data_IF_511723348117
#
_entry.id   IF_511723348117
#
_cell.length_a   1.000
_cell.length_b   1.000
_cell.length_c   1.000
_cell.angle_alpha   90.00
_cell.angle_beta   90.00
_cell.angle_gamma   90.00
#
_symmetry.space_group_name_H-M   'P 1'
#
loop_
_entity.id
_entity.type
_entity.pdbx_description
1 polymer ?
#
# COMPACT_ATOMS: atom_id res chain seq x y z
N UNK A 1 -1.05 17.10 -14.90
CA UNK A 1 -1.68 15.35 -14.91
C UNK A 1 -2.60 15.06 -14.13
N UNK A 2 -2.92 14.35 -14.54
CA UNK A 2 -4.27 13.79 -12.89
C UNK A 2 -3.39 12.83 -12.68
N UNK A 3 -3.07 12.21 -11.35
CA UNK A 3 -2.91 10.99 -10.96
C UNK A 3 -3.39 10.18 -9.77
N UNK A 4 -2.43 8.98 -9.46
CA UNK A 4 -3.48 8.33 -8.18
C UNK A 4 -1.87 7.58 -7.45
N UNK A 5 -2.62 7.40 -6.14
CA UNK A 5 -1.69 6.36 -6.08
C UNK A 5 -2.81 4.93 -5.56
N UNK A 6 -1.94 3.90 -5.33
CA UNK A 6 -2.10 2.31 -5.33
C UNK A 6 -1.74 1.53 -4.16
N UNK A 7 -2.50 1.40 -2.93
CA UNK A 7 -1.77 0.72 -2.16
C UNK A 7 -1.44 -0.70 -2.65
N UNK A 8 -0.58 -1.43 -2.24
CA UNK A 8 -0.07 -2.69 -2.62
C UNK A 8 0.30 -3.40 -0.99
N UNK A 9 0.25 -4.63 -1.15
CA UNK A 9 0.83 -5.58 -0.20
C UNK A 9 1.65 -6.73 -0.47
N UNK A 10 2.36 -7.35 0.45
CA UNK A 10 2.97 -8.33 0.07
C UNK A 10 2.01 -9.72 0.21
N UNK A 11 2.35 -10.57 -0.57
CA UNK A 11 1.26 -11.99 -0.44
C UNK A 11 2.34 -12.67 -0.07
N UNK A 12 3.53 -12.90 -0.09
CA UNK A 12 4.41 -14.10 0.37
C UNK A 12 5.39 -12.98 0.74
N UNK A 13 5.90 -13.05 2.28
CA UNK A 13 6.40 -12.43 2.77
C UNK A 13 8.09 -12.32 2.58
N UNK A 14 8.36 -13.89 2.15
CA UNK A 14 9.65 -13.76 1.92
C UNK A 14 10.23 -13.15 0.33
N UNK A 15 9.08 -14.18 -0.68
CA UNK A 15 9.69 -13.54 -2.01
C UNK A 15 9.24 -12.17 -2.61
N UNK A 16 7.96 -11.01 -1.60
CA UNK A 16 7.98 -10.35 -2.68
C UNK A 16 8.80 -8.90 -1.33
N UNK A 17 9.26 -9.23 -0.10
CA UNK A 17 10.42 -8.47 0.55
C UNK A 17 11.67 -8.86 -0.07
N UNK A 18 12.23 -10.47 -0.67
CA UNK A 18 13.51 -10.50 -1.84
C UNK A 18 13.55 -9.52 -2.60
N UNK A 19 12.59 -9.28 -3.51
CA UNK A 19 12.37 -8.16 -4.69
C UNK A 19 12.59 -7.17 -4.38
N UNK A 20 12.85 -6.29 -2.95
CA UNK A 20 13.10 -4.83 -2.21
C UNK A 20 14.47 -5.26 -1.64
N UNK A 21 14.63 -6.12 -0.64
CA UNK A 21 15.36 -6.04 -0.13
C UNK A 21 16.14 -7.73 0.21
N UNK A 22 16.95 -8.05 -0.85
CA UNK A 22 17.12 -9.68 -0.76
C UNK A 22 18.03 -9.84 0.21
N UNK A 23 18.84 -8.97 0.82
CA UNK A 23 19.64 -9.58 2.18
C UNK A 23 18.74 -9.50 3.32
N UNK A 24 17.64 -8.37 3.52
CA UNK A 24 16.98 -8.97 4.65
C UNK A 24 16.31 -10.05 4.37
N UNK A 25 15.36 -10.33 3.33
CA UNK A 25 14.87 -12.14 2.92
C UNK A 25 15.58 -12.97 3.18
N UNK A 26 16.85 -13.08 2.60
CA UNK A 26 18.05 -14.10 2.80
C UNK A 26 18.26 -14.48 4.30
N UNK A 27 18.44 -12.90 5.35
CA UNK A 27 18.81 -12.94 6.67
C UNK A 27 17.66 -13.59 7.70
N UNK A 28 16.53 -12.92 7.40
CA UNK A 28 15.10 -13.06 8.48
C UNK A 28 14.66 -14.46 8.19
N UNK A 29 14.23 -15.06 9.00
CA UNK A 29 12.87 -16.00 9.02
C UNK A 29 11.92 -15.71 8.84
N UNK A 30 10.98 -16.05 8.55
CA UNK A 30 9.36 -15.53 7.92
C UNK A 30 8.97 -15.04 9.11
N UNK A 31 8.87 -16.07 9.93
CA UNK A 31 8.17 -15.32 11.62
C UNK A 31 8.74 -13.75 12.03
N UNK A 32 10.11 -13.70 11.96
CA UNK A 32 11.09 -12.29 11.82
C UNK A 32 10.51 -11.17 11.22
N UNK A 33 10.38 -11.48 9.78
CA UNK A 33 9.79 -10.62 8.51
C UNK A 33 8.69 -9.94 9.05
N UNK A 34 7.82 -11.10 8.84
CA UNK A 34 6.18 -10.39 9.59
C UNK A 34 6.04 -9.62 11.36
N UNK A 35 6.96 -10.34 11.70
CA UNK A 35 7.21 -9.18 13.03
C UNK A 35 7.58 -7.78 13.07
N UNK A 36 8.70 -7.83 12.34
CA UNK A 36 9.31 -6.81 11.93
C UNK A 36 8.60 -5.36 10.73
N UNK A 37 7.45 -6.36 9.84
CA UNK A 37 6.86 -5.50 9.19
C UNK A 37 5.71 -5.00 9.62
N UNK A 38 5.04 -5.17 11.18
CA UNK A 38 4.37 -3.97 11.77
C UNK A 38 5.20 -2.74 12.31
N UNK A 39 6.53 -2.95 12.56
CA UNK A 39 7.01 -1.40 12.80
C UNK A 39 7.59 -0.83 11.42
N UNK A 40 7.40 -1.10 10.27
CA UNK A 40 8.61 -0.95 8.94
C UNK A 40 7.49 -0.06 8.23
N UNK A 41 8.16 1.32 8.14
CA UNK A 41 7.48 2.49 7.07
C UNK A 41 6.85 1.93 5.86
N UNK A 42 5.85 2.36 5.24
CA UNK A 42 5.75 2.33 3.75
C UNK A 42 6.39 2.67 3.00
N UNK A 43 6.45 1.08 2.10
CA UNK A 43 7.64 1.49 1.45
C UNK A 43 6.75 1.90 -0.33
N UNK A 44 7.60 2.92 -0.43
CA UNK A 44 7.85 3.68 -2.17
C UNK A 44 8.35 2.22 -2.84
N UNK A 45 7.19 1.54 -4.16
CA UNK A 45 7.58 0.71 -4.97
C UNK A 45 7.96 1.33 -6.54
N UNK A 46 7.52 2.13 -7.03
CA UNK A 46 7.16 2.53 -8.38
C UNK A 46 6.62 4.31 -8.58
N UNK A 47 7.03 4.69 -9.53
CA UNK A 47 6.12 5.74 -10.08
C UNK A 47 5.83 5.15 -11.33
N UNK A 48 4.84 5.51 -12.12
CA UNK A 48 4.34 4.58 -12.90
C UNK A 48 3.88 5.48 -14.11
N UNK A 49 4.07 6.03 -15.28
CA UNK A 49 4.02 6.82 -16.16
C UNK A 49 3.34 5.83 -17.61
N UNK A 50 2.94 6.60 -18.50
CA UNK A 50 2.77 6.28 -19.91
C UNK A 50 1.02 5.22 -19.53
N UNK A 51 0.34 6.11 -18.87
CA UNK A 51 -0.61 5.94 -19.15
C UNK A 51 -1.35 6.78 -19.67
N UNK A 52 -2.08 6.35 -21.08
CA UNK A 52 -2.99 7.11 -21.81
C UNK A 52 -4.16 6.15 -21.99
N UNK A 53 -5.56 7.10 -22.32
CA UNK A 53 -7.00 6.73 -22.14
C UNK A 53 -7.32 6.47 -23.59
N UNK A 54 -7.04 5.10 -24.61
CA UNK A 54 -7.71 5.05 -25.61
C UNK A 54 -8.81 5.89 -26.02
N UNK A 55 -9.60 6.09 -25.35
CA UNK A 55 -10.95 6.92 -25.73
C UNK A 55 -11.18 8.34 -26.14
N UNK A 56 -10.00 8.80 -24.96
CA UNK A 56 -9.62 10.27 -24.93
C UNK A 56 -8.76 11.12 -24.53
N UNK A 57 -7.57 9.79 -25.24
CA UNK A 57 -6.24 10.71 -25.59
C UNK A 57 -5.41 10.73 -24.21
N UNK A 58 -6.24 10.92 -23.11
CA UNK A 58 -5.59 11.56 -21.60
C UNK A 58 -4.84 10.89 -20.85
N UNK A 59 -3.81 11.40 -20.63
CA UNK A 59 -2.31 10.97 -19.80
C UNK A 59 -2.60 10.89 -18.60
N UNK A 60 -2.34 10.19 -17.49
CA UNK A 60 -2.26 9.80 -15.93
C UNK A 60 -1.10 8.95 -16.04
N UNK A 61 -0.48 9.54 -14.85
CA UNK A 61 0.37 9.05 -13.99
C UNK A 61 0.45 8.30 -12.29
N UNK A 62 1.06 7.49 -11.60
CA UNK A 62 0.84 7.59 -10.12
C UNK A 62 1.66 6.83 -9.86
N UNK A 63 1.42 6.03 -8.04
CA UNK A 63 2.74 5.60 -7.51
C UNK A 63 1.90 4.32 -6.70
N UNK A 64 2.86 2.74 -7.09
CA UNK A 64 2.39 2.24 -6.15
C UNK A 64 3.22 2.30 -4.98
N UNK A 65 2.54 1.94 -3.51
CA UNK A 65 3.26 2.16 -2.46
C UNK A 65 2.68 0.27 -1.60
N UNK A 66 3.78 -0.31 -1.04
CA UNK A 66 3.11 -1.57 -0.33
C UNK A 66 2.99 -0.82 1.28
N UNK A 67 2.09 -1.21 1.90
CA UNK A 67 1.50 -1.56 3.36
C UNK A 67 2.62 -2.62 3.74
N UNK A 68 3.67 -2.89 4.28
CA UNK A 68 4.40 -3.75 4.77
C UNK A 68 3.34 -4.58 5.80
N UNK A 69 2.29 -5.53 5.51
CA UNK A 69 1.54 -6.51 6.06
C UNK A 69 1.11 -7.18 4.99
N UNK A 70 1.43 -8.79 5.50
CA UNK A 70 0.75 -9.42 4.57
C UNK A 70 -1.08 -10.12 4.91
N UNK A 71 -1.76 -10.36 4.13
CA UNK A 71 -2.96 -10.71 4.26
C UNK A 71 -3.34 -11.10 5.84
N UNK A 72 -2.27 -12.53 6.06
CA UNK A 72 -2.50 -13.20 7.13
C UNK A 72 -2.33 -12.47 8.31
N UNK A 73 -1.24 -11.10 8.57
CA UNK A 73 -1.24 -10.02 9.59
C UNK A 73 -2.84 -9.35 9.63
N UNK A 74 -3.20 -8.92 8.73
CA UNK A 74 -4.23 -7.79 8.31
C UNK A 74 -5.42 -8.51 8.84
N UNK A 75 -5.69 -9.83 9.07
CA UNK A 75 -6.86 -10.38 9.63
C UNK A 75 -6.44 -10.86 10.69
N UNK A 76 -5.02 -11.18 11.35
CA UNK A 76 -4.58 -11.64 12.63
C UNK A 76 -4.48 -10.47 13.38
N UNK A 77 -4.17 -9.14 12.70
CA UNK A 77 -3.61 -8.01 14.03
C UNK A 77 -5.40 -7.54 14.34
N UNK A 78 -5.46 -6.68 15.56
CA UNK A 78 -6.42 -5.36 15.93
C UNK A 78 -6.97 -4.74 14.56
N UNK A 79 -7.99 -3.96 14.36
CA UNK A 79 -8.32 -3.60 13.30
C UNK A 79 -6.99 -1.83 12.92
N UNK A 80 -6.72 -1.28 13.96
CA UNK A 80 -6.38 -0.09 14.95
C UNK A 80 -5.08 -0.75 14.22
N UNK A 81 -4.26 -1.28 14.44
CA UNK A 81 -2.86 -1.61 13.94
C UNK A 81 -2.56 -1.39 12.65
N UNK A 82 -3.59 -2.06 11.95
CA UNK A 82 -3.50 -2.34 10.22
C UNK A 82 -4.10 -1.08 9.59
N UNK A 83 -4.90 -0.15 10.68
CA UNK A 83 -5.36 0.92 9.78
C UNK A 83 -4.38 1.83 10.28
N UNK A 84 -3.73 2.09 11.41
CA UNK A 84 -2.81 3.21 11.33
C UNK A 84 -0.80 2.88 10.20
N UNK A 85 -1.05 1.44 9.64
CA UNK A 85 -0.33 1.06 8.80
C UNK A 85 -1.05 1.63 7.27
N UNK A 86 -2.06 1.65 6.94
CA UNK A 86 -2.87 1.78 5.61
C UNK A 86 -2.79 3.38 5.57
N UNK A 87 -3.12 3.77 6.84
CA UNK A 87 -3.08 5.59 6.90
C UNK A 87 -1.75 6.05 6.49
N UNK A 88 -0.45 5.18 7.23
CA UNK A 88 0.62 5.88 6.90
C UNK A 88 1.18 5.66 5.60
N UNK A 89 0.74 4.69 4.61
CA UNK A 89 1.02 4.32 3.21
C UNK A 89 0.36 5.99 2.54
N UNK A 90 -1.27 5.82 2.97
CA UNK A 90 -1.97 6.97 2.40
C UNK A 90 -1.40 8.15 2.68
N UNK A 91 -0.76 8.45 3.98
CA UNK A 91 -0.29 9.90 4.20
C UNK A 91 1.24 9.85 3.29
N UNK A 92 2.16 9.12 2.53
CA UNK A 92 3.51 8.87 1.54
C UNK A 92 2.51 9.39 0.19
N UNK A 93 1.20 8.70 -0.20
CA UNK A 93 1.25 8.94 -1.26
C UNK A 93 0.25 10.22 -1.65
N UNK A 94 -0.27 10.58 -0.36
CA UNK A 94 -0.22 12.28 -0.36
C UNK A 94 1.17 13.31 -0.22
N UNK A 95 1.97 13.20 -0.07
CA UNK A 95 3.27 13.72 0.29
C UNK A 95 4.04 13.39 -1.33
N UNK A 96 3.80 12.14 -2.26
CA UNK A 96 3.99 12.36 -3.76
C UNK A 96 3.08 13.12 -4.33
N UNK A 97 1.96 13.72 -4.03
CA UNK A 97 1.48 14.45 -4.62
C UNK A 97 0.02 13.68 -5.66
N UNK A 98 -0.26 12.31 -5.01
CA UNK A 98 -1.95 11.87 -5.39
C UNK A 98 -2.80 12.26 -5.24
N UNK A 99 -3.63 12.51 -5.85
CA UNK A 99 -4.98 12.71 -6.34
C UNK A 99 -6.37 12.37 -5.74
N UNK A 100 -6.15 10.88 -5.44
CA UNK A 100 -6.47 9.77 -5.27
C UNK A 100 -5.99 8.23 -4.95
N UNK A 101 -6.19 8.12 -3.73
CA UNK A 101 -5.85 6.93 -3.46
C UNK A 101 -6.74 5.43 -3.73
N UNK A 102 -6.48 4.21 -4.04
CA UNK A 102 -7.10 3.04 -4.25
C UNK A 102 -6.58 2.34 -2.56
N UNK A 103 -7.18 1.37 -2.63
CA UNK A 103 -6.91 0.80 -2.19
C UNK A 103 -6.82 -0.75 -2.31
N UNK A 104 -5.65 -1.53 -2.59
CA UNK A 104 -5.68 -2.72 -2.97
C UNK A 104 -5.57 -3.86 -2.26
N UNK A 105 -6.44 -4.76 -2.72
CA UNK A 105 -6.51 -6.18 -2.25
C UNK A 105 -6.75 -6.17 -0.43
N UNK A 106 -6.11 -6.78 0.26
CA UNK A 106 -6.51 -6.88 1.41
C UNK A 106 -6.72 -5.43 2.57
N UNK A 107 -6.05 -4.46 1.56
CA UNK A 107 -6.12 -3.23 2.54
C UNK A 107 -7.71 -2.49 2.21
N UNK A 108 -8.39 -2.71 1.31
CA UNK A 108 -9.52 -2.35 1.36
C UNK A 108 -10.86 -2.92 1.77
N UNK A 109 -10.64 -4.06 2.50
CA UNK A 109 -10.93 -5.50 3.03
C UNK A 109 -11.72 -5.03 4.67
N UNK A 110 -10.24 -5.08 5.15
CA UNK A 110 -9.81 -5.02 6.51
C UNK A 110 -10.96 -3.87 7.47
N UNK A 111 -11.38 -4.21 8.33
CA UNK A 111 -12.79 -3.61 9.21
C UNK A 111 -13.54 -3.04 8.21
N UNK A 112 -13.65 -2.23 8.24
CA UNK A 112 -14.58 -0.81 7.43
C UNK A 112 -14.73 -0.30 6.14
N UNK A 113 -14.35 -1.25 5.40
CA UNK A 113 -14.59 -1.03 4.28
C UNK A 113 -13.51 0.19 3.52
N UNK A 114 -12.69 0.54 4.63
CA UNK A 114 -11.77 1.85 4.33
C UNK A 114 -12.45 3.48 4.61
N UNK A 115 -13.45 3.08 5.24
CA UNK A 115 -14.24 4.77 5.95
C UNK A 115 -13.45 5.22 6.55
N UNK A 116 -12.79 4.35 7.77
CA UNK A 116 -11.93 4.80 8.72
C UNK A 116 -10.38 5.55 8.26
N UNK A 117 -10.13 4.79 7.51
CA UNK A 117 -9.15 5.27 6.39
C UNK A 117 -9.19 6.13 5.83
N UNK A 118 -9.96 6.87 5.17
CA UNK A 118 -10.59 7.50 4.13
C UNK A 118 -10.55 8.89 4.35
N UNK A 119 -11.05 8.75 6.38
CA UNK A 119 -11.35 10.27 7.68
C UNK A 119 -9.68 10.53 8.28
N UNK A 120 -9.30 10.11 7.90
CA UNK A 120 -7.48 10.44 8.16
C UNK A 120 -6.59 10.97 7.14
N UNK A 121 -7.47 10.90 6.36
CA UNK A 121 -6.68 11.41 4.33
C UNK A 121 -7.20 12.37 3.77
N UNK A 122 -6.40 13.27 3.43
CA UNK A 122 -7.08 14.74 2.36
C UNK A 122 -7.22 14.21 1.18
N UNK A 123 -7.22 13.35 1.16
CA UNK A 123 -7.44 12.64 -0.59
C UNK A 123 -8.22 11.53 -0.46
N UNK A 124 -9.31 12.03 -1.51
CA UNK A 124 -10.34 10.61 -2.19
C UNK A 124 -9.84 9.33 -2.18
N UNK A 125 -10.24 8.83 -1.47
CA UNK A 125 -10.15 6.76 -0.89
C UNK A 125 -10.77 6.10 -1.87
N UNK A 126 -10.97 4.93 -2.53
CA UNK A 126 -11.57 4.13 -3.38
C UNK A 126 -10.82 2.83 -3.22
N UNK A 127 -12.00 1.88 -3.13
CA UNK A 127 -11.43 0.03 -3.01
C UNK A 127 -12.15 -0.38 -4.08
N UNK A 128 -11.81 0.21 -5.46
CA UNK A 128 -12.23 -0.40 -6.48
C UNK A 128 -13.83 0.07 -7.03
#
# INVERSE_FOLDING_TARGET
MDNFAFIIHPVDPKRDVQRKYPLLAKLLPEPAINYFSQYFPPVYISHITGITSQATGKEIEGWFIACPLTPAQMVSLPPEVVYKKIIAAGKLAQRLGAKILGLGGFTSVVGDGGQTIAQYLDIPVTTG
#
